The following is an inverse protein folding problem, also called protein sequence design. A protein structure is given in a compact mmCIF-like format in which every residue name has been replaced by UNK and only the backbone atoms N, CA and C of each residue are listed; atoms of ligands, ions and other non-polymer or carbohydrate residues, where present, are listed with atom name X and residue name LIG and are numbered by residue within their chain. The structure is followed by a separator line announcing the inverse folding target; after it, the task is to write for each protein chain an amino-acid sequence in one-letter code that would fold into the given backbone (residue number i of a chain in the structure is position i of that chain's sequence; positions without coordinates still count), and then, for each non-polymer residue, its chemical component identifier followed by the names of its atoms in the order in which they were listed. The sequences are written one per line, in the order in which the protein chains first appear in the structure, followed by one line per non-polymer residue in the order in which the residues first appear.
data_IF_506410512327
#
_entry.id   IF_506410512327
#
_cell.length_a   1.000
_cell.length_b   1.000
_cell.length_c   1.000
_cell.angle_alpha   90.00
_cell.angle_beta   90.00
_cell.angle_gamma   90.00
#
_symmetry.space_group_name_H-M   'P 1'
#
loop_
_entity.id
_entity.type
_entity.pdbx_description
1 polymer ?
#
# COMPACT_ATOMS: atom_id res chain seq x y z
N UNK A 1 -11.99 8.17 -8.28
CA UNK A 1 -10.68 7.64 -7.63
C UNK A 1 -10.61 8.16 -6.41
N UNK A 2 -10.65 7.32 -5.77
CA UNK A 2 -10.03 7.66 -4.38
C UNK A 2 -8.59 7.26 -3.59
N UNK A 3 -7.84 8.32 -3.12
CA UNK A 3 -6.80 8.03 -2.61
C UNK A 3 -7.26 7.68 -0.64
N UNK A 4 -6.13 6.75 -0.54
CA UNK A 4 -6.53 5.53 1.02
C UNK A 4 -4.40 5.82 1.59
N UNK A 5 -4.72 6.21 2.33
CA UNK A 5 -3.45 6.87 2.99
C UNK A 5 -3.39 5.60 4.22
N UNK A 6 -2.40 4.82 4.25
CA UNK A 6 -2.75 3.85 4.71
C UNK A 6 -0.81 3.55 5.58
N UNK A 7 -0.78 3.02 6.80
CA UNK A 7 -0.01 3.21 7.37
C UNK A 7 1.11 1.69 7.37
N UNK A 8 2.43 1.54 7.11
CA UNK A 8 2.80 0.27 6.62
C UNK A 8 4.33 0.01 7.56
N UNK A 9 4.67 -0.74 8.36
CA UNK A 9 6.01 -1.11 8.72
C UNK A 9 7.31 -0.77 8.11
N UNK A 10 8.20 -0.41 8.34
CA UNK A 10 9.56 -0.22 7.86
C UNK A 10 9.94 -1.16 6.72
N UNK A 11 10.29 -2.16 7.14
CA UNK A 11 10.60 -3.75 6.88
C UNK A 11 9.93 -3.42 5.77
N UNK A 12 8.80 -3.51 5.23
CA UNK A 12 7.69 -3.72 4.24
C UNK A 12 7.98 -2.90 3.44
N UNK A 13 7.90 -1.26 4.04
CA UNK A 13 8.04 -0.73 2.90
C UNK A 13 9.05 -0.16 2.27
N UNK A 14 10.66 -0.73 2.72
CA UNK A 14 11.69 -1.03 2.24
C UNK A 14 11.35 -2.32 0.89
N UNK A 15 10.50 -3.66 1.03
CA UNK A 15 10.36 -4.10 -0.10
C UNK A 15 9.41 -3.77 -0.89
N UNK A 16 8.38 -2.52 -0.66
CA UNK A 16 7.51 -2.20 -1.81
C UNK A 16 8.11 -1.21 -1.84
N UNK A 17 9.28 -0.34 -1.99
CA UNK A 17 10.06 0.87 -2.75
C UNK A 17 11.04 0.05 -3.43
N UNK A 18 11.04 -1.13 -2.95
CA UNK A 18 12.61 -1.53 -3.92
C UNK A 18 11.98 -2.26 -5.15
N UNK A 19 10.56 -2.96 -5.20
CA UNK A 19 10.11 -3.51 -6.28
C UNK A 19 9.82 -5.11 -5.70
N UNK A 20 10.07 -5.34 -4.89
CA UNK A 20 10.13 -6.75 -4.16
C UNK A 20 8.53 -7.52 -4.02
N UNK A 21 7.85 -6.11 -3.22
CA UNK A 21 6.62 -6.87 -2.53
C UNK A 21 5.77 -5.85 -3.48
N UNK A 22 4.77 -6.30 -4.29
CA UNK A 22 4.29 -5.66 -5.52
C UNK A 22 2.87 -5.52 -5.20
N UNK A 23 2.16 -5.77 -3.65
CA UNK A 23 1.19 -5.90 -3.08
C UNK A 23 0.80 -5.64 -1.75
N UNK A 24 -0.35 -5.53 -1.23
CA UNK A 24 -0.57 -5.00 0.05
C UNK A 24 -1.88 -6.04 0.55
N UNK A 25 -1.55 -6.34 2.10
CA UNK A 25 -2.92 -6.62 2.48
C UNK A 25 -3.17 -6.13 3.83
N UNK A 26 -4.93 -5.89 3.66
CA UNK A 26 -5.16 -4.74 4.61
C UNK A 26 -6.58 -5.52 4.90
N UNK A 27 -6.98 -4.92 5.77
CA UNK A 27 -8.53 -4.70 6.13
C UNK A 27 -9.08 -4.24 5.79
N UNK A 28 -10.70 -4.75 5.11
CA UNK A 28 -11.41 -4.04 3.49
C UNK A 28 -12.55 -3.32 4.86
N UNK A 29 -11.85 -2.29 4.74
CA UNK A 29 -12.42 -1.07 5.73
C UNK A 29 -12.78 0.41 4.86
N UNK A 30 -12.51 -0.15 4.06
CA UNK A 30 -12.28 1.85 3.20
C UNK A 30 -12.64 1.17 1.46
N UNK A 31 -13.30 0.59 1.41
CA UNK A 31 -14.08 -0.04 -0.04
C UNK A 31 -12.60 0.44 -1.21
N UNK A 32 -12.01 -0.27 -0.88
CA UNK A 32 -10.86 -0.39 -2.07
C UNK A 32 -11.13 -0.64 -3.40
N UNK A 33 -10.85 -0.01 -4.29
CA UNK A 33 -11.65 0.04 -5.55
C UNK A 33 -10.45 -0.21 -6.71
N UNK A 34 -9.92 -1.32 -7.95
CA UNK A 34 -8.94 -0.90 -8.84
C UNK A 34 -9.30 0.58 -9.63
N UNK A 35 -8.12 1.47 -9.62
CA UNK A 35 -7.88 2.48 -10.21
C UNK A 35 -7.92 3.92 -8.73
N UNK A 36 -8.04 2.97 -7.69
CA UNK A 36 -7.98 4.05 -6.15
C UNK A 36 -6.49 4.18 -6.43
N UNK A 37 -5.71 5.25 -5.20
CA UNK A 37 -4.71 5.25 -5.18
C UNK A 37 -3.96 4.74 -3.62
N UNK A 38 -2.94 4.80 -3.43
CA UNK A 38 -2.53 4.35 -1.97
C UNK A 38 -1.29 5.54 -1.49
N UNK A 39 -1.40 6.08 -0.13
CA UNK A 39 -0.07 6.63 -0.13
C UNK A 39 -0.04 5.89 0.91
N UNK A 40 1.26 6.06 1.36
CA UNK A 40 1.87 5.04 2.67
C UNK A 40 2.34 6.55 3.97
N UNK A 41 2.20 5.94 5.00
CA UNK A 41 3.02 6.26 6.25
C UNK A 41 3.64 5.36 6.80
N UNK A 42 5.04 5.38 6.73
CA UNK A 42 5.93 4.48 7.64
C UNK A 42 6.07 4.36 8.85
N UNK A 43 6.11 3.44 9.29
CA UNK A 43 6.19 3.38 10.89
C UNK A 43 7.41 2.51 11.10
N UNK A 44 8.11 2.89 12.54
CA UNK A 44 9.36 1.90 12.64
C UNK A 44 8.81 1.00 12.74
N UNK A 45 9.58 -0.36 12.99
CA UNK A 45 8.84 -2.03 13.15
C UNK A 45 8.33 -1.97 14.63
N UNK A 46 7.55 -2.25 14.41
CA UNK A 46 6.74 -2.81 16.09
C UNK A 46 6.39 -1.61 16.77
N UNK A 47 6.57 -0.44 15.84
CA UNK A 47 6.49 0.87 16.52
C UNK A 47 5.33 1.65 15.83
N UNK A 48 4.81 2.79 16.74
CA UNK A 48 3.50 3.62 16.04
C UNK A 48 4.50 4.93 15.83
N UNK A 49 5.82 4.43 16.24
CA UNK A 49 6.54 6.12 15.59
C UNK A 49 6.66 5.96 13.77
N UNK A 50 6.35 7.45 13.55
CA UNK A 50 6.36 7.53 12.13
C UNK A 50 7.93 8.01 11.61
N UNK A 51 8.41 7.15 10.45
CA UNK A 51 10.04 7.54 10.10
C UNK A 51 9.91 8.18 8.97
N UNK A 52 11.26 8.72 8.67
CA UNK A 52 11.34 9.37 7.41
C UNK A 52 11.65 8.03 6.37
N UNK A 53 10.97 8.35 5.29
CA UNK A 53 11.53 6.98 4.65
C UNK A 53 10.55 7.47 2.96
N UNK A 54 11.39 7.01 1.73
CA UNK A 54 11.52 7.65 1.16
C UNK A 54 9.73 7.12 0.40
N UNK A 55 9.22 5.68 1.02
CA UNK A 55 7.87 5.52 0.59
C UNK A 55 6.91 6.51 1.13
N UNK A 56 6.88 7.44 1.86
CA UNK A 56 5.92 8.69 2.21
C UNK A 56 5.88 9.28 0.84
N UNK A 57 6.89 9.58 0.32
CA UNK A 57 7.07 10.73 -1.19
C UNK A 57 6.39 9.81 -1.96
N UNK A 58 5.87 8.37 -2.15
CA UNK A 58 5.07 7.80 -3.66
C UNK A 58 3.92 7.37 -3.55
N UNK A 59 3.21 7.35 -4.62
CA UNK A 59 1.84 7.16 -4.83
C UNK A 59 1.63 5.64 -5.53
N UNK A 60 1.20 4.92 -4.92
CA UNK A 60 0.94 3.62 -6.07
C UNK A 60 -0.61 3.40 -6.15
N UNK A 61 -1.25 3.04 -7.72
CA UNK A 61 -2.36 2.88 -8.14
C UNK A 61 -2.52 1.70 -7.84
N UNK A 62 -3.64 0.97 -7.43
CA UNK A 62 -4.12 -0.51 -7.09
C UNK A 62 -5.11 -0.99 -8.16
N UNK A 63 -4.56 -1.90 -8.92
CA UNK A 63 -4.19 -2.93 -9.86
C UNK A 63 -5.46 -3.64 -10.26
N UNK A 64 -5.21 -4.48 -8.66
CA UNK A 64 -6.39 -5.62 -8.69
C UNK A 64 -6.88 -5.71 -6.92
N UNK A 65 -8.16 -5.70 -6.64
CA UNK A 65 -7.98 -6.09 -5.51
C UNK A 65 -8.92 -7.87 -5.37
N UNK A 66 -8.40 -8.83 -4.54
CA UNK A 66 -8.27 -9.81 -4.34
C UNK A 66 -9.05 -9.65 -3.09
N UNK A 67 -10.83 -10.75 -2.49
CA UNK A 67 -10.79 -11.76 -1.75
C UNK A 67 -11.17 -12.94 -2.09
N UNK A 68 -11.97 -13.59 -0.61
CA UNK A 68 -11.93 -14.61 -1.05
C UNK A 68 -10.95 -16.12 -0.52
N UNK A 69 -10.88 -16.42 -1.74
CA UNK A 69 -9.67 -17.57 -1.55
C UNK A 69 -8.25 -17.50 -0.92
N UNK A 70 -8.41 -17.69 0.19
CA UNK A 70 -6.44 -17.97 0.44
C UNK A 70 -6.43 -16.41 1.56
N UNK A 71 -8.01 -15.85 1.60
CA UNK A 71 -7.60 -14.53 2.38
C UNK A 71 -8.74 -14.68 3.63
N UNK A 72 -8.20 -14.04 4.66
CA UNK A 72 -9.25 -13.91 5.86
C UNK A 72 -10.25 -13.38 5.80
N UNK A 73 -11.49 -13.23 6.41
CA UNK A 73 -12.87 -12.98 5.66
C UNK A 73 -12.81 -11.35 5.71
N UNK A 74 -11.92 -10.70 6.16
CA UNK A 74 -12.45 -9.06 6.29
C UNK A 74 -10.93 -8.74 5.78
N UNK A 75 -10.07 -9.51 4.85
CA UNK A 75 -8.63 -8.94 4.53
C UNK A 75 -9.34 -8.87 2.95
N UNK A 76 -8.50 -7.93 2.31
CA UNK A 76 -8.50 -7.74 0.89
C UNK A 76 -6.26 -8.18 0.26
N UNK A 77 -6.12 -8.55 -0.48
CA UNK A 77 -4.59 -8.04 -1.43
C UNK A 77 -5.09 -7.30 -2.13
N UNK A 78 -4.47 -6.18 -2.24
CA UNK A 78 -4.08 -5.13 -3.34
C UNK A 78 -2.66 -5.15 -3.97
N UNK A 79 -3.35 -5.41 -5.31
CA UNK A 79 -2.04 -5.54 -6.13
C UNK A 79 -1.92 -3.62 -6.38
N UNK A 80 -0.29 -3.75 -6.65
CA UNK A 80 -0.50 -1.84 -6.73
C UNK A 80 0.92 -2.08 -7.35
N UNK A 81 1.21 -1.01 -8.10
CA UNK A 81 1.90 -0.18 -8.98
C UNK A 81 2.09 1.37 -8.78
N UNK A 82 3.53 1.29 -8.71
CA UNK A 82 3.88 2.67 -8.72
C UNK A 82 3.52 3.68 -9.83
N UNK A 83 3.09 5.15 -9.69
CA UNK A 83 2.84 5.90 -10.05
C UNK A 83 3.59 6.70 -10.63
N UNK A 84 3.73 6.73 -11.59
CA UNK A 84 4.55 7.83 -12.60
C UNK A 84 4.39 9.54 -11.89
N UNK A 85 5.45 9.92 -11.98
CA UNK A 85 5.25 11.81 -11.80
C UNK A 85 5.55 12.42 -13.41
N UNK A 86 3.97 13.58 -13.06
CA UNK A 86 3.91 13.85 -14.46
C UNK A 86 5.34 14.71 -14.60
N UNK A 87 5.98 14.76 -15.94
CA UNK A 87 7.04 15.54 -15.76
C UNK A 87 8.32 14.61 -16.15
N UNK A 88 8.26 13.67 -15.88
CA UNK A 88 9.46 12.41 -15.51
C UNK A 88 9.34 12.22 -16.75
#
# INVERSE_FOLDING_TARGET
MKVHKIEIYESYADAVLSGEKTFEICYNNRGYQKGDRLKFEVLGDGSLLRVSHGLNEKEYEITYVHSGIGMERECVALAIRAVKEVGE
#
